data_IF_280308327855
#
_entry.id   IF_280308327855
#
_cell.length_a   1.000
_cell.length_b   1.000
_cell.length_c   1.000
_cell.angle_alpha   90.00
_cell.angle_beta   90.00
_cell.angle_gamma   90.00
#
_symmetry.space_group_name_H-M   'P 1'
#
loop_
_entity.id
_entity.type
_entity.pdbx_description
1 polymer ?
#
# COMPACT_ATOMS: atom_id res chain seq x y z
N UNK A 1 46.99 36.28 -0.57
CA UNK A 1 46.28 36.43 0.40
C UNK A 1 45.17 36.71 0.58
N UNK A 2 44.21 37.37 -0.21
CA UNK A 2 43.19 37.53 -0.38
C UNK A 2 42.54 36.80 -0.92
N UNK A 3 42.49 35.79 -2.03
CA UNK A 3 42.10 34.52 -2.53
C UNK A 3 41.56 33.70 -1.21
N UNK A 4 42.87 33.78 -0.84
CA UNK A 4 42.34 32.18 0.34
C UNK A 4 41.65 32.90 1.41
N UNK A 5 41.11 33.82 1.74
CA UNK A 5 40.69 34.41 2.82
C UNK A 5 38.93 34.45 2.21
N UNK A 6 38.62 34.91 0.73
CA UNK A 6 38.09 34.88 -0.06
C UNK A 6 36.95 33.34 0.13
N UNK A 7 37.72 32.51 -0.23
CA UNK A 7 37.84 30.78 -0.35
C UNK A 7 36.88 30.44 0.95
N UNK A 8 37.70 30.74 2.26
CA UNK A 8 37.73 30.08 3.46
C UNK A 8 35.64 30.87 3.96
N UNK A 9 35.81 31.95 3.56
CA UNK A 9 34.80 32.49 3.68
C UNK A 9 33.29 32.10 3.23
N UNK A 10 33.59 31.92 1.87
CA UNK A 10 32.66 30.70 1.30
C UNK A 10 32.32 29.50 1.82
N UNK A 11 33.15 28.64 1.94
CA UNK A 11 33.21 27.78 2.56
C UNK A 11 32.69 27.46 4.08
N UNK A 12 32.53 28.63 4.33
CA UNK A 12 32.11 28.50 6.15
C UNK A 12 30.64 28.89 5.86
N UNK A 13 30.75 29.66 4.82
CA UNK A 13 29.19 30.31 4.95
C UNK A 13 27.83 29.13 4.41
N UNK A 14 28.25 28.49 3.31
CA UNK A 14 28.39 26.77 2.85
C UNK A 14 27.51 25.99 4.51
N UNK A 15 28.93 25.57 4.97
CA UNK A 15 28.59 24.84 6.66
C UNK A 15 27.71 25.65 7.19
N UNK A 16 27.72 26.38 7.28
CA UNK A 16 26.39 27.24 8.54
C UNK A 16 25.31 27.52 7.56
N UNK A 17 25.30 27.35 6.47
CA UNK A 17 24.03 26.89 5.86
C UNK A 17 23.49 25.64 5.71
N UNK A 18 23.91 24.74 5.76
CA UNK A 18 23.76 23.22 5.65
C UNK A 18 23.44 22.82 7.19
N UNK A 19 23.95 23.18 8.15
CA UNK A 19 23.92 23.02 9.50
C UNK A 19 22.21 23.75 10.27
N UNK A 20 21.80 24.45 9.41
CA UNK A 20 20.86 25.59 9.84
C UNK A 20 19.78 24.82 8.78
N UNK A 21 19.82 24.17 7.58
CA UNK A 21 18.88 23.57 7.18
C UNK A 21 18.74 21.75 7.72
N UNK A 22 19.65 21.91 8.15
CA UNK A 22 19.29 20.15 8.68
C UNK A 22 18.49 19.67 9.63
N UNK A 23 18.41 20.77 10.55
CA UNK A 23 17.16 20.39 11.81
C UNK A 23 15.70 20.65 10.94
N UNK A 24 15.79 22.22 9.78
CA UNK A 24 14.22 21.80 9.54
C UNK A 24 13.90 20.69 8.47
N UNK A 25 14.96 20.30 7.81
CA UNK A 25 15.02 19.16 6.53
C UNK A 25 13.85 17.99 7.53
N UNK A 26 14.98 17.93 9.07
CA UNK A 26 14.52 16.31 9.52
C UNK A 26 13.18 16.65 10.14
N UNK A 27 12.76 17.54 10.38
CA UNK A 27 11.48 18.12 11.31
C UNK A 27 10.45 17.82 10.00
N UNK A 28 10.80 17.91 9.00
CA UNK A 28 9.48 17.53 7.80
C UNK A 28 9.56 16.41 7.94
N UNK A 29 10.63 15.36 8.00
CA UNK A 29 10.56 14.27 7.77
C UNK A 29 10.13 13.32 8.29
N UNK A 30 10.38 13.46 9.81
CA UNK A 30 9.69 12.97 11.07
C UNK A 30 7.93 12.57 11.39
N UNK A 31 6.95 13.12 10.34
CA UNK A 31 6.13 12.49 10.32
C UNK A 31 6.26 11.20 9.45
N UNK A 32 7.04 11.13 8.45
CA UNK A 32 7.23 10.11 7.61
C UNK A 32 8.18 9.01 8.55
N UNK A 33 8.45 9.34 9.21
CA UNK A 33 9.48 8.31 10.19
C UNK A 33 8.41 7.94 11.43
N UNK A 34 7.36 8.04 11.69
CA UNK A 34 6.62 7.63 12.36
C UNK A 34 6.33 6.43 12.30
N UNK A 35 7.25 5.69 13.58
CA UNK A 35 7.50 4.29 14.16
C UNK A 35 5.48 3.78 13.57
N UNK A 36 5.62 2.59 12.57
CA UNK A 36 4.05 1.75 11.95
C UNK A 36 3.76 1.58 13.79
N UNK A 37 2.78 1.43 14.16
CA UNK A 37 2.01 0.93 15.25
C UNK A 37 2.39 -0.36 15.22
N UNK A 38 2.56 -0.90 16.53
CA UNK A 38 2.85 -2.67 17.07
C UNK A 38 1.70 -3.35 15.93
N UNK A 39 0.22 -2.68 16.06
CA UNK A 39 -0.36 -3.12 14.83
C UNK A 39 -0.15 -3.54 13.72
N UNK A 40 0.28 -2.54 13.16
CA UNK A 40 0.98 -2.30 11.45
C UNK A 40 1.84 -3.21 11.52
N UNK A 41 3.20 -3.19 12.36
CA UNK A 41 4.03 -4.29 12.25
C UNK A 41 3.92 -5.52 12.06
N UNK A 42 2.41 -6.01 12.83
CA UNK A 42 1.80 -7.31 12.72
C UNK A 42 1.18 -7.71 11.51
N UNK A 43 0.67 -6.82 11.17
CA UNK A 43 -0.05 -6.97 9.66
C UNK A 43 0.82 -6.98 8.71
N UNK A 44 2.09 -6.14 8.48
CA UNK A 44 2.69 -6.42 7.45
C UNK A 44 3.47 -7.69 7.62
N UNK A 45 3.79 -8.11 8.95
CA UNK A 45 4.54 -9.26 9.59
C UNK A 45 3.61 -10.63 8.46
N UNK A 46 1.92 -10.82 9.03
CA UNK A 46 1.64 -12.07 8.57
C UNK A 46 1.00 -11.48 6.62
N UNK A 47 0.99 -10.23 6.11
CA UNK A 47 1.03 -10.27 4.81
C UNK A 47 2.09 -10.68 4.19
N UNK A 48 3.35 -10.73 4.93
CA UNK A 48 4.54 -11.24 3.66
C UNK A 48 4.47 -13.24 4.01
N UNK A 49 3.98 -13.24 5.49
CA UNK A 49 3.62 -15.19 5.16
C UNK A 49 2.86 -15.48 4.70
N UNK A 50 1.77 -14.87 4.39
CA UNK A 50 0.78 -15.20 3.57
C UNK A 50 0.41 -14.96 2.00
N UNK A 51 1.38 -14.04 1.74
CA UNK A 51 1.72 -13.54 -0.17
C UNK A 51 3.33 -14.42 -0.38
N UNK A 52 3.02 -14.40 -1.47
CA UNK A 52 4.39 -15.43 -2.11
C UNK A 52 4.88 -14.07 -2.62
N UNK A 53 6.22 -14.24 -2.70
CA UNK A 53 7.16 -13.28 -3.09
C UNK A 53 6.74 -12.35 -4.11
N UNK A 54 6.20 -12.86 -5.31
CA UNK A 54 5.83 -12.25 -6.25
C UNK A 54 4.74 -11.69 -6.12
N UNK A 55 3.71 -11.69 -5.28
CA UNK A 55 2.57 -10.97 -5.02
C UNK A 55 2.97 -9.83 -4.23
N UNK A 56 4.08 -10.10 -3.15
CA UNK A 56 4.42 -9.16 -2.32
C UNK A 56 4.66 -7.89 -2.84
N UNK A 57 5.57 -8.70 -4.30
CA UNK A 57 6.32 -7.49 -5.37
C UNK A 57 4.96 -6.91 -6.13
N UNK A 58 4.17 -7.40 -6.73
CA UNK A 58 3.16 -6.81 -7.42
C UNK A 58 2.19 -5.86 -6.54
N UNK A 59 1.69 -6.37 -5.37
CA UNK A 59 1.19 -5.20 -4.64
C UNK A 59 1.94 -4.23 -4.40
N UNK A 60 3.65 -4.13 -3.93
CA UNK A 60 4.36 -2.79 -4.08
C UNK A 60 4.13 -1.85 -5.07
N UNK A 61 4.53 -2.74 -6.02
CA UNK A 61 4.97 -1.71 -7.42
C UNK A 61 3.72 -1.32 -7.89
N UNK A 62 2.29 -1.92 -8.19
CA UNK A 62 1.39 -1.57 -8.58
C UNK A 62 0.15 -1.21 -7.82
N UNK A 63 0.58 -1.63 -6.68
CA UNK A 63 -0.70 -0.62 -5.71
C UNK A 63 -1.82 -1.28 -5.11
N UNK A 64 -1.94 -2.93 -5.90
CA UNK A 64 -2.94 -3.91 -6.16
C UNK A 64 -2.65 -5.42 -5.98
N UNK A 65 -3.27 -6.05 -5.10
CA UNK A 65 -2.95 -7.94 -5.55
C UNK A 65 -3.99 -8.49 -6.46
N UNK A 66 -3.65 -9.08 -6.96
CA UNK A 66 -4.59 -10.23 -8.56
C UNK A 66 -4.71 -11.06 -7.47
N UNK A 67 -5.89 -11.84 -7.27
CA UNK A 67 -6.05 -12.85 -7.13
C UNK A 67 -7.46 -13.58 -7.84
N UNK A 68 -6.77 -14.66 -8.69
CA UNK A 68 -8.15 -15.60 -9.40
C UNK A 68 -8.54 -16.23 -8.66
N UNK A 69 -9.85 -15.72 -9.37
CA UNK A 69 -10.95 -16.99 -8.81
C UNK A 69 -11.31 -18.51 -8.53
N UNK A 70 -11.14 -18.75 -7.78
CA UNK A 70 -11.01 -20.41 -7.83
C UNK A 70 -12.22 -21.08 -8.73
N UNK A 71 -13.57 -20.00 -9.05
CA UNK A 71 -14.29 -21.17 -9.37
C UNK A 71 -14.81 -20.58 -11.13
N UNK A 72 -13.80 -19.53 -11.32
CA UNK A 72 -14.26 -18.95 -13.23
C UNK A 72 -12.80 -18.41 -13.27
N UNK A 73 -12.08 -19.13 -14.15
CA UNK A 73 -10.83 -19.07 -14.87
C UNK A 73 -10.82 -17.79 -15.22
N UNK A 74 -11.95 -16.90 -15.74
CA UNK A 74 -11.81 -16.14 -16.58
C UNK A 74 -11.47 -14.55 -15.70
N UNK A 75 -11.63 -14.78 -14.73
CA UNK A 75 -12.42 -14.02 -13.32
C UNK A 75 -10.74 -13.72 -12.76
N UNK A 76 -10.73 -12.57 -12.28
CA UNK A 76 -9.29 -11.94 -11.24
C UNK A 76 -10.18 -10.63 -10.44
N UNK A 77 -9.95 -10.91 -9.26
CA UNK A 77 -10.03 -10.01 -8.45
C UNK A 77 -8.37 -9.09 -7.78
N UNK A 78 -9.04 -7.63 -8.05
CA UNK A 78 -7.85 -7.06 -8.04
C UNK A 78 -8.28 -5.89 -6.12
N UNK A 79 -7.28 -6.51 -5.83
CA UNK A 79 -7.38 -6.01 -4.13
C UNK A 79 -7.00 -5.07 -3.98
N UNK A 80 -6.95 -3.74 -3.80
CA UNK A 80 -6.43 -2.23 -3.57
C UNK A 80 -5.21 -2.81 -2.31
N UNK A 81 -4.44 -1.95 -2.15
CA UNK A 81 -3.13 -2.07 -1.09
C UNK A 81 -3.62 -1.32 0.24
N UNK A 82 -4.62 -0.23 -0.47
CA UNK A 82 -5.42 0.45 0.73
C UNK A 82 -6.43 0.19 0.69
N UNK A 83 -6.94 1.20 1.65
CA UNK A 83 -9.00 1.07 1.51
C UNK A 83 -9.34 1.68 0.31
N UNK A 84 -10.71 0.90 -0.07
CA UNK A 84 -10.71 1.04 -1.43
C UNK A 84 -11.38 -0.11 -1.96
N UNK A 85 -12.46 -0.32 -2.91
CA UNK A 85 -13.39 -1.12 -3.94
C UNK A 85 -12.28 -2.56 -4.59
N UNK A 86 -12.39 -3.18 -4.18
CA UNK A 86 -12.24 -4.42 -4.77
C UNK A 86 -12.70 -4.58 -6.07
N UNK A 87 -11.85 -4.65 -7.47
CA UNK A 87 -12.11 -4.76 -8.79
C UNK A 87 -12.21 -6.53 -9.42
N UNK A 88 -13.57 -6.14 -10.17
CA UNK A 88 -13.51 -7.67 -10.44
C UNK A 88 -13.62 -7.70 -11.69
N UNK A 89 -12.67 -8.51 -12.56
CA UNK A 89 -11.93 -8.37 -14.35
C UNK A 89 -12.65 -9.88 -14.54
N UNK A 90 -13.23 -9.63 -15.27
CA UNK A 90 -13.81 -10.74 -16.66
C UNK A 90 -13.22 -10.72 -17.67
N UNK A 91 -12.59 -11.49 -18.14
CA UNK A 91 -12.06 -11.20 -19.68
C UNK A 91 -10.95 -10.04 -19.83
N UNK A 92 -10.55 -9.56 -19.06
CA UNK A 92 -9.27 -8.52 -19.22
C UNK A 92 -10.54 -7.09 -18.83
N UNK A 93 -11.58 -6.83 -18.81
CA UNK A 93 -12.83 -6.13 -18.38
C UNK A 93 -13.18 -5.71 -17.10
N UNK A 94 -13.67 -4.39 -16.36
CA UNK A 94 -13.54 -4.78 -15.14
C UNK A 94 -15.31 -4.28 -15.10
N UNK A 95 -16.30 -5.69 -14.57
CA UNK A 95 -17.38 -5.63 -14.42
C UNK A 95 -18.24 -5.50 -13.18
N UNK A 96 -17.48 -5.36 -12.43
CA UNK A 96 -18.41 -4.97 -11.19
C UNK A 96 -16.84 -4.45 -10.08
N UNK A 97 -17.25 -3.74 -8.98
CA UNK A 97 -16.70 -3.35 -7.38
C UNK A 97 -17.21 -4.22 -6.78
N UNK A 98 -16.38 -4.41 -5.32
CA UNK A 98 -17.02 -4.77 -4.66
C UNK A 98 -16.32 -4.18 -3.01
N UNK A 99 -17.29 -3.77 -2.32
CA UNK A 99 -17.37 -3.23 -1.00
C UNK A 99 -17.41 -4.16 0.33
N UNK A 100 -16.28 -4.74 0.88
CA UNK A 100 -16.87 -5.36 2.10
C UNK A 100 -15.95 -4.72 3.00
N UNK A 101 -16.44 -4.18 4.09
CA UNK A 101 -16.08 -3.06 5.37
C UNK A 101 -15.96 -4.38 6.66
N UNK A 102 -14.87 -4.56 6.89
CA UNK A 102 -14.77 -4.80 8.54
C UNK A 102 -15.60 -4.07 9.25
N UNK A 103 -16.18 -4.93 9.87
CA UNK A 103 -16.73 -4.04 11.66
C UNK A 103 -16.10 -3.03 12.19
N UNK A 104 -14.51 -3.92 12.34
CA UNK A 104 -13.33 -3.06 12.99
C UNK A 104 -12.74 -1.92 12.26
N UNK A 105 -11.84 -1.55 12.82
CA UNK A 105 -10.77 -0.25 11.75
C UNK A 105 -9.48 -1.55 12.23
N UNK A 106 -9.44 -2.38 10.61
CA UNK A 106 -8.17 -3.26 10.40
C UNK A 106 -7.10 -2.16 9.74
N UNK A 107 -5.93 -2.38 10.10
CA UNK A 107 -4.74 -1.94 9.19
C UNK A 107 -4.68 -2.62 8.04
N UNK A 108 -4.37 -1.81 6.97
CA UNK A 108 -4.63 -2.06 4.85
C UNK A 108 -3.84 -3.33 4.81
N UNK A 109 -2.83 -3.79 5.64
CA UNK A 109 -2.22 -4.51 5.28
C UNK A 109 -2.81 -5.85 5.43
N UNK A 110 -4.20 -5.97 6.75
CA UNK A 110 -4.92 -7.16 7.63
C UNK A 110 -5.81 -7.39 6.66
N UNK A 111 -6.50 -5.98 5.93
CA UNK A 111 -7.59 -5.76 5.21
C UNK A 111 -7.05 -6.99 3.88
N UNK A 112 -6.13 -6.64 3.12
CA UNK A 112 -5.73 -7.66 2.14
C UNK A 112 -5.70 -8.53 2.31
N UNK A 113 -5.20 -8.97 3.37
CA UNK A 113 -4.87 -10.86 3.79
C UNK A 113 -6.49 -11.16 3.64
N UNK A 114 -7.25 -10.45 4.20
CA UNK A 114 -8.62 -10.67 4.46
C UNK A 114 -9.53 -11.16 3.25
N UNK A 115 -9.29 -10.25 2.35
CA UNK A 115 -9.89 -10.49 1.26
C UNK A 115 -9.22 -11.52 0.28
N UNK A 116 -7.92 -11.58 0.11
CA UNK A 116 -7.49 -13.00 -0.51
C UNK A 116 -7.56 -14.23 0.21
N UNK A 117 -7.93 -14.11 1.04
CA UNK A 117 -8.16 -15.40 1.95
C UNK A 117 -9.66 -15.63 1.80
N UNK A 118 -10.58 -14.80 1.65
CA UNK A 118 -11.73 -15.11 1.69
C UNK A 118 -12.36 -15.50 0.01
N UNK A 119 -11.68 -14.92 -0.56
CA UNK A 119 -12.21 -15.10 -1.95
C UNK A 119 -11.84 -16.50 -2.59
N UNK A 120 -10.28 -17.01 -1.59
CA UNK A 120 -9.47 -18.31 -2.15
C UNK A 120 -10.58 -19.37 -1.27
N UNK A 121 -11.02 -19.30 -0.26
CA UNK A 121 -11.76 -20.09 0.66
C UNK A 121 -12.89 -20.41 0.21
N UNK A 122 -13.70 -19.16 0.14
CA UNK A 122 -14.90 -19.67 -0.35
C UNK A 122 -15.79 -18.49 -1.10
N UNK A 123 -15.24 -18.16 -2.50
CA UNK A 123 -15.95 -17.06 -3.39
C UNK A 123 -17.62 -16.45 -3.42
N UNK A 124 -18.32 -17.50 -3.16
CA UNK A 124 -19.61 -17.42 -3.15
C UNK A 124 -19.71 -16.50 -1.97
N UNK A 125 -19.68 -17.55 -1.08
CA UNK A 125 -19.71 -16.50 0.27
C UNK A 125 -18.92 -15.19 0.14
N UNK A 126 -17.89 -14.60 -0.20
CA UNK A 126 -17.45 -13.24 -0.41
C UNK A 126 -18.40 -12.63 -0.93
N UNK A 127 -18.64 -13.08 -2.61
CA UNK A 127 -19.96 -11.98 -3.26
C UNK A 127 -20.89 -11.77 -2.97
N UNK A 128 -21.39 -13.00 -1.69
CA UNK A 128 -22.85 -12.61 -0.95
C UNK A 128 -22.68 -11.85 0.18
N UNK A 129 -21.51 -11.40 0.88
CA UNK A 129 -21.00 -10.35 1.76
C UNK A 129 -20.99 -8.91 1.46
N UNK A 130 -20.05 -9.17 -0.25
CA UNK A 130 -20.04 -7.69 -0.17
C UNK A 130 -20.85 -6.61 -1.27
N UNK A 131 -21.26 -5.93 -0.45
CA UNK A 131 -22.25 -4.85 -1.90
C UNK A 131 -21.09 -4.66 -2.61
N UNK A 132 -22.03 -4.75 -4.21
CA UNK A 132 -21.62 -4.78 -5.01
C UNK A 132 -22.35 -3.72 -6.14
N UNK A 133 -21.37 -3.15 -6.92
CA UNK A 133 -21.36 -1.95 -7.76
C UNK A 133 -21.14 -2.09 -9.30
N UNK A 134 -21.94 -2.25 -9.97
CA UNK A 134 -21.95 -2.64 -11.57
C UNK A 134 -21.00 -0.90 -12.04
N UNK A 135 -20.10 -1.93 -12.87
CA UNK A 135 -19.44 -0.65 -14.11
C UNK A 135 -19.89 -0.54 -15.19
N UNK A 136 -21.00 0.60 -15.32
CA UNK A 136 -21.48 0.94 -16.18
C UNK A 136 -20.40 1.23 -17.10
N UNK A 137 -20.60 0.78 -18.37
CA UNK A 137 -19.36 1.56 -19.56
C UNK A 137 -20.29 3.11 -19.93
#
# INVERSE_FOLDING_TARGET
MIFITQQVLTTLGWIVLALAISPMVWLIFQPYFKSLSPAQRRANGLLHDVLTPEQCRQLMWRGYLEVPSPTTAQRVYRVPRSRGYVQVIENGRAVMRLCVQPVECLPDADVVVLHKLMIEANEEHYLQKANKYLCTD
#
